data_IF_409142681626
#
_entry.id   IF_409142681626
#
_cell.length_a   1.000
_cell.length_b   1.000
_cell.length_c   1.000
_cell.angle_alpha   90.00
_cell.angle_beta   90.00
_cell.angle_gamma   90.00
#
_symmetry.space_group_name_H-M   'P 1'
#
loop_
_entity.id
_entity.type
_entity.pdbx_description
1 polymer ?
#
# COMPACT_ATOMS: atom_id res chain seq x y z
N UNK A 1 -31.28 -2.10 -10.46
CA UNK A 1 -30.01 -0.92 -10.41
C UNK A 1 -29.71 -1.43 -9.19
N UNK A 2 -28.38 -1.25 -8.70
CA UNK A 2 -27.28 -1.04 -7.40
C UNK A 2 -26.29 -1.51 -8.12
N UNK A 3 -25.78 -0.13 -8.79
CA UNK A 3 -24.29 0.18 -8.31
C UNK A 3 -23.72 -0.02 -6.86
N UNK A 4 -23.61 -0.42 -6.44
CA UNK A 4 -22.83 -1.00 -5.31
C UNK A 4 -21.61 0.35 -4.82
N UNK A 5 -21.67 1.10 -4.30
CA UNK A 5 -20.58 1.93 -4.33
C UNK A 5 -19.32 1.38 -3.71
N UNK A 6 -18.91 0.37 -4.26
CA UNK A 6 -17.46 -0.25 -3.89
C UNK A 6 -16.45 1.74 -4.30
N UNK A 7 -16.50 2.16 -3.32
CA UNK A 7 -15.45 3.37 -2.67
C UNK A 7 -14.27 2.89 -3.84
N UNK A 8 -14.79 4.35 -5.05
CA UNK A 8 -13.60 4.19 -6.26
C UNK A 8 -12.46 4.89 -5.78
N UNK A 9 -11.34 3.69 -5.58
CA UNK A 9 -10.15 4.23 -5.36
C UNK A 9 -9.87 5.47 -5.97
N UNK A 10 -9.46 6.49 -5.12
CA UNK A 10 -8.61 7.93 -5.99
C UNK A 10 -7.48 6.99 -6.78
N UNK A 11 -7.51 7.76 -8.18
CA UNK A 11 -6.78 7.37 -9.23
C UNK A 11 -6.07 8.61 -9.99
N UNK A 12 -4.22 8.56 -9.75
CA UNK A 12 -4.23 9.48 -10.94
C UNK A 12 -3.76 8.33 -12.13
N UNK A 13 -4.11 9.09 -13.25
CA UNK A 13 -3.50 8.34 -14.62
C UNK A 13 -2.66 9.30 -15.33
N UNK A 14 -1.11 8.44 -15.34
CA UNK A 14 -0.14 9.56 -15.74
C UNK A 14 0.44 8.69 -17.49
N UNK A 15 -0.49 7.79 -17.95
CA UNK A 15 -0.31 7.32 -19.54
C UNK A 15 0.28 5.93 -19.08
N UNK A 16 1.60 5.56 -18.37
CA UNK A 16 1.59 4.32 -19.01
C UNK A 16 1.62 3.54 -17.45
N UNK A 17 1.68 4.47 -16.74
CA UNK A 17 1.25 3.82 -15.13
C UNK A 17 0.00 4.81 -14.41
N UNK A 18 -0.06 4.46 -13.48
CA UNK A 18 -1.32 4.27 -12.35
C UNK A 18 -1.19 5.45 -11.19
N UNK A 19 -1.18 5.99 -10.71
CA UNK A 19 -1.19 5.99 -9.17
C UNK A 19 -2.36 6.01 -8.12
N UNK A 20 -2.52 4.91 -7.08
CA UNK A 20 -3.83 4.52 -6.37
C UNK A 20 -3.00 4.80 -5.52
N UNK A 21 -4.30 5.43 -4.18
CA UNK A 21 -5.03 5.15 -3.05
C UNK A 21 -4.26 3.43 -2.72
N UNK A 22 -3.33 3.73 -1.14
CA UNK A 22 -2.99 2.51 -0.86
C UNK A 22 -4.00 1.76 -0.54
N UNK A 23 -4.30 0.53 -0.73
CA UNK A 23 -5.37 -0.72 0.28
C UNK A 23 -4.39 -1.56 1.04
N UNK A 24 -5.29 -2.37 2.05
CA UNK A 24 -4.85 -3.30 2.60
C UNK A 24 -4.48 -4.18 1.74
N UNK A 25 -4.81 -4.76 0.50
CA UNK A 25 -4.46 -5.67 -0.51
C UNK A 25 -3.36 -5.65 -1.35
N UNK A 26 -2.70 -4.34 -1.26
CA UNK A 26 -1.47 -4.10 -1.37
C UNK A 26 -0.35 -3.86 -0.51
N UNK A 27 -0.55 -4.00 0.54
CA UNK A 27 0.09 -4.03 1.55
C UNK A 27 1.74 -5.42 1.50
N UNK A 28 1.04 -7.09 0.93
CA UNK A 28 1.86 -8.02 0.50
C UNK A 28 2.98 -7.61 -0.79
N UNK A 29 2.26 -6.93 -1.74
CA UNK A 29 3.01 -6.32 -2.80
C UNK A 29 4.09 -5.50 -2.44
N UNK A 30 3.55 -4.62 -1.48
CA UNK A 30 4.72 -3.35 -0.82
C UNK A 30 5.73 -4.28 -0.30
N UNK A 31 5.05 -4.80 0.53
CA UNK A 31 6.22 -5.92 1.47
C UNK A 31 7.19 -6.67 0.71
N UNK A 32 6.91 -7.03 -0.08
CA UNK A 32 7.50 -7.94 -1.13
C UNK A 32 8.75 -6.82 -1.86
N UNK A 33 8.10 -6.32 -2.49
CA UNK A 33 9.12 -4.86 -2.89
C UNK A 33 10.16 -4.38 -2.67
N UNK A 34 9.68 -3.67 -1.00
CA UNK A 34 10.65 -3.15 -0.28
C UNK A 34 11.63 -3.69 0.83
N UNK A 35 11.26 -5.42 0.27
CA UNK A 35 12.42 -6.44 1.08
C UNK A 35 13.06 -6.64 0.35
N UNK A 36 13.00 -6.06 -1.20
CA UNK A 36 14.65 -6.61 -2.19
C UNK A 36 15.40 -5.97 -1.81
N UNK A 37 16.79 -6.70 -1.90
CA UNK A 37 18.12 -5.90 -1.84
C UNK A 37 18.51 -4.44 -2.61
N UNK A 38 18.01 -4.41 -3.69
CA UNK A 38 18.43 -3.01 -4.46
C UNK A 38 17.29 -2.16 -3.90
N UNK A 39 16.35 -2.22 -3.03
CA UNK A 39 15.05 -1.09 -2.46
C UNK A 39 16.02 -1.06 -0.88
N UNK A 40 16.19 -2.05 0.28
CA UNK A 40 16.63 -1.57 1.22
C UNK A 40 18.01 -1.26 1.38
N UNK A 41 18.73 -1.48 0.31
CA UNK A 41 19.62 -0.63 0.10
C UNK A 41 19.79 1.37 -0.15
N UNK A 42 18.65 1.12 -0.59
CA UNK A 42 17.91 2.38 -0.79
C UNK A 42 17.32 3.61 0.55
N UNK A 43 16.11 2.32 0.37
CA UNK A 43 15.26 2.55 1.55
C UNK A 43 15.02 1.70 2.72
N UNK A 44 16.03 1.57 3.74
CA UNK A 44 16.13 0.63 4.90
C UNK A 44 15.00 0.55 5.60
N UNK A 45 14.43 2.02 6.01
CA UNK A 45 13.76 2.32 7.01
C UNK A 45 11.93 2.06 6.61
N UNK A 46 11.99 1.13 5.02
CA UNK A 46 10.78 1.16 4.39
C UNK A 46 10.62 -0.50 4.59
N UNK A 47 12.00 -1.33 5.43
CA UNK A 47 11.70 -2.87 5.48
C UNK A 47 11.05 -3.13 6.53
N UNK A 48 9.14 -2.82 6.79
CA UNK A 48 8.26 -3.15 7.23
C UNK A 48 8.23 -5.03 7.70
N UNK A 49 8.50 -5.29 8.19
CA UNK A 49 8.13 -6.83 8.88
C UNK A 49 6.50 -6.75 8.49
N UNK A 50 5.86 -7.95 8.39
CA UNK A 50 4.49 -8.30 8.01
C UNK A 50 3.31 -7.75 8.96
N UNK A 51 4.23 -7.70 10.32
CA UNK A 51 3.90 -7.46 11.52
C UNK A 51 3.27 -5.80 11.71
N UNK A 52 4.15 -5.48 11.08
CA UNK A 52 4.25 -4.08 11.39
C UNK A 52 3.43 -3.33 10.38
N UNK A 53 3.11 -3.90 9.44
CA UNK A 53 1.56 -3.19 8.09
C UNK A 53 0.35 -3.34 9.11
N UNK A 54 0.28 -4.55 10.00
CA UNK A 54 -1.35 -4.40 10.79
C UNK A 54 -1.20 -3.42 11.84
N UNK A 55 0.18 -3.15 12.40
CA UNK A 55 -0.17 -2.04 13.73
C UNK A 55 -0.21 -0.12 13.19
N UNK A 56 0.20 -0.53 11.80
CA UNK A 56 0.40 1.42 11.74
C UNK A 56 -1.36 1.89 11.18
N UNK A 57 -2.63 0.55 11.26
CA UNK A 57 -3.69 0.96 11.12
C UNK A 57 -4.64 1.23 12.49
N UNK A 58 -3.83 0.79 13.82
CA UNK A 58 -4.89 0.40 14.84
C UNK A 58 -4.82 1.22 15.69
N UNK A 59 -4.14 2.63 15.55
CA UNK A 59 -3.84 3.60 16.65
C UNK A 59 -4.96 4.83 16.38
N UNK A 60 -6.12 4.92 16.14
CA UNK A 60 -6.84 5.88 16.08
C UNK A 60 -8.07 5.28 15.97
N UNK A 61 -9.14 4.78 17.19
CA UNK A 61 -10.58 4.51 17.68
C UNK A 61 -9.79 5.05 19.40
N UNK A 62 -10.21 6.25 19.75
CA UNK A 62 -11.05 6.89 20.87
C UNK A 62 -12.60 7.38 19.87
#
# INVERSE_FOLDING_TARGET
>A
MGEESLTKLFRIDCGDIYLQEFTFKDAESIYKISNQPEIEKFLPDWKSTKEQSVSSCSENYD
#
